data_IF_704513721255
#
_entry.id   IF_704513721255
#
_cell.length_a   1.000
_cell.length_b   1.000
_cell.length_c   1.000
_cell.angle_alpha   90.00
_cell.angle_beta   90.00
_cell.angle_gamma   90.00
#
_symmetry.space_group_name_H-M   'P 1'
#
loop_
_entity.id
_entity.type
_entity.pdbx_description
1 polymer ?
#
# COMPACT_ATOMS: atom_id res chain seq x y z
N UNK A 1 -20.58 -3.24 -2.90
CA UNK A 1 -19.87 -2.40 -3.50
C UNK A 1 -18.51 -3.26 -3.97
N UNK A 2 -17.66 -3.09 -4.87
CA UNK A 2 -16.37 -4.04 -5.43
C UNK A 2 -15.28 -3.09 -5.23
N UNK A 3 -14.17 -3.54 -4.62
CA UNK A 3 -12.76 -2.96 -4.22
C UNK A 3 -12.02 -3.76 -5.14
N UNK A 4 -11.38 -2.81 -5.96
CA UNK A 4 -10.49 -3.04 -6.76
C UNK A 4 -9.10 -2.52 -6.11
N UNK A 5 -8.58 -3.49 -5.74
CA UNK A 5 -6.83 -2.52 -5.15
C UNK A 5 -5.53 -3.76 -5.77
N UNK A 6 -5.06 -2.68 -6.42
CA UNK A 6 -4.19 -2.98 -7.57
C UNK A 6 -2.36 -2.71 -6.90
N UNK A 7 -1.43 -2.56 -7.24
CA UNK A 7 -0.48 -2.60 -7.47
C UNK A 7 0.73 -2.53 -8.73
N UNK A 8 1.43 -1.86 -9.15
CA UNK A 8 2.51 -1.95 -10.34
C UNK A 8 2.46 -3.34 -11.17
N UNK A 9 2.62 -4.76 -10.34
CA UNK A 9 2.82 -5.57 -10.46
C UNK A 9 1.23 -6.50 -10.94
N UNK A 10 0.25 -5.88 -10.74
CA UNK A 10 -0.64 -6.33 -11.08
C UNK A 10 -2.09 -6.17 -10.03
N UNK A 11 -3.59 -6.68 -10.28
CA UNK A 11 -4.41 -6.69 -9.40
C UNK A 11 -4.28 -8.01 -8.50
N UNK A 12 -4.27 -7.29 -7.29
CA UNK A 12 -4.25 -8.19 -5.92
C UNK A 12 -5.61 -8.54 -5.54
N UNK A 13 -6.62 -7.90 -5.53
CA UNK A 13 -8.03 -7.99 -5.14
C UNK A 13 -8.96 -7.20 -5.72
N UNK A 14 -9.80 -8.39 -6.12
CA UNK A 14 -11.28 -7.94 -6.79
C UNK A 14 -12.18 -8.68 -6.25
N UNK A 15 -13.15 -7.78 -4.89
CA UNK A 15 -13.63 -8.22 -4.48
C UNK A 15 -14.99 -7.63 -4.02
N UNK A 16 -15.98 -8.10 -3.84
CA UNK A 16 -17.50 -7.66 -3.52
C UNK A 16 -17.46 -7.34 -1.94
N UNK A 17 -17.47 -6.04 -1.48
CA UNK A 17 -17.29 -5.84 -0.10
C UNK A 17 -18.37 -4.79 0.64
N UNK A 18 -18.67 -5.37 1.81
CA UNK A 18 -19.66 -3.97 2.47
C UNK A 18 -18.98 -3.05 3.16
N UNK A 19 -17.64 -3.22 3.28
CA UNK A 19 -17.23 -1.80 3.91
C UNK A 19 -15.49 -2.23 3.39
N UNK A 20 -15.00 -0.78 3.72
CA UNK A 20 -13.63 -0.37 3.41
C UNK A 20 -13.14 0.75 4.49
N UNK A 21 -11.98 0.41 5.27
CA UNK A 21 -11.53 1.37 6.03
C UNK A 21 -10.09 1.49 5.86
N UNK A 22 -9.63 3.04 5.40
CA UNK A 22 -8.58 3.22 4.83
C UNK A 22 -7.66 4.30 6.03
N UNK A 23 -6.38 4.45 5.94
CA UNK A 23 -5.88 5.25 6.60
C UNK A 23 -5.27 6.35 5.34
N UNK A 24 -5.90 7.57 5.23
CA UNK A 24 -5.61 8.95 4.12
C UNK A 24 -5.29 9.78 4.76
N UNK A 25 -4.54 10.94 4.05
CA UNK A 25 -4.13 12.30 4.50
C UNK A 25 -5.02 13.32 4.99
N UNK A 26 -6.28 12.73 4.97
CA UNK A 26 -7.29 13.56 5.61
C UNK A 26 -7.55 12.54 6.82
N UNK A 27 -7.39 11.78 6.98
CA UNK A 27 -7.30 11.04 8.15
C UNK A 27 -7.63 9.71 8.60
N UNK A 28 -8.96 8.97 8.81
CA UNK A 28 -8.93 7.19 8.98
C UNK A 28 -10.53 7.77 7.99
N UNK A 29 -10.68 6.76 7.42
CA UNK A 29 -11.41 7.23 5.95
C UNK A 29 -12.75 5.66 6.32
N UNK A 30 -13.95 5.63 6.18
CA UNK A 30 -14.84 4.54 6.30
C UNK A 30 -15.63 4.49 4.99
N UNK A 31 -15.19 3.67 4.27
CA UNK A 31 -16.54 3.78 3.06
C UNK A 31 -17.15 2.59 3.01
N UNK A 32 -18.50 3.14 2.92
CA UNK A 32 -19.98 1.79 2.73
C UNK A 32 -20.35 2.29 1.11
N UNK A 33 -21.34 1.32 1.02
CA UNK A 33 -21.62 0.99 -0.57
C UNK A 33 -22.83 2.75 -0.92
N UNK A 34 -23.28 3.15 -0.07
CA UNK A 34 -24.02 4.46 -0.22
C UNK A 34 -22.99 5.84 -0.34
N UNK A 35 -21.78 5.14 0.29
CA UNK A 35 -21.01 6.78 0.94
C UNK A 35 -21.25 7.82 -1.22
N UNK A 36 -20.74 9.03 -0.73
CA UNK A 36 -20.66 9.60 -2.04
C UNK A 36 -19.29 9.79 -3.03
N UNK A 37 -19.57 9.84 -3.79
CA UNK A 37 -18.11 10.06 -4.94
C UNK A 37 -16.84 10.56 -3.77
N UNK A 38 -15.36 10.10 -4.22
CA UNK A 38 -14.83 10.40 -3.57
C UNK A 38 -13.20 9.93 -3.84
N UNK A 39 -12.36 10.92 -3.70
CA UNK A 39 -10.86 10.47 -4.30
C UNK A 39 -9.96 11.48 -2.97
N UNK A 40 -9.19 11.01 -2.35
CA UNK A 40 -8.02 10.25 -1.57
C UNK A 40 -6.80 10.21 -1.73
N UNK A 41 -5.95 10.30 -1.31
CA UNK A 41 -4.19 9.57 -1.12
C UNK A 41 -4.26 9.00 0.28
N UNK A 42 -3.55 8.10 0.23
CA UNK A 42 -3.47 7.20 1.20
C UNK A 42 -1.99 7.65 1.58
N UNK A 43 -1.77 7.33 2.88
CA UNK A 43 -0.77 7.08 4.15
C UNK A 43 -0.34 5.24 3.97
N UNK A 44 0.90 5.41 4.04
CA UNK A 44 1.59 4.37 4.68
C UNK A 44 0.83 3.97 5.74
N UNK A 45 0.14 2.29 5.95
CA UNK A 45 -0.46 2.09 6.87
C UNK A 45 -1.97 0.79 6.63
N UNK A 46 -2.63 0.37 7.50
CA UNK A 46 -3.87 -0.32 7.33
C UNK A 46 -4.73 -0.57 6.74
N UNK A 47 -5.60 -0.67 5.13
CA UNK A 47 -6.29 -1.06 4.99
C UNK A 47 -7.01 -1.92 5.39
N UNK A 48 -8.49 -1.77 5.75
CA UNK A 48 -9.22 -3.25 5.98
C UNK A 48 -10.22 -3.52 5.22
N UNK A 49 -10.89 -4.48 4.75
CA UNK A 49 -11.93 -4.65 4.08
C UNK A 49 -12.96 -5.51 5.01
N UNK A 50 -14.19 -5.51 4.69
CA UNK A 50 -15.45 -6.66 4.71
C UNK A 50 -15.74 -7.08 3.76
N UNK A 51 -15.46 -8.25 3.13
CA UNK A 51 -16.00 -8.77 2.21
C UNK A 51 -17.44 -9.29 1.85
N UNK A 52 -18.43 -9.46 0.95
CA UNK A 52 -19.71 -10.36 0.79
C UNK A 52 -19.85 -11.31 1.20
N UNK A 53 -20.45 -12.18 1.94
CA UNK A 53 -20.78 -13.45 1.83
C UNK A 53 -20.53 -14.27 0.83
N UNK A 54 -21.17 -13.88 -0.61
CA UNK A 54 -20.93 -14.87 -1.54
C UNK A 54 -19.36 -13.89 -2.41
N UNK A 55 -18.24 -13.70 -1.97
CA UNK A 55 -17.23 -13.00 -2.49
C UNK A 55 -15.85 -13.71 -0.99
N UNK A 56 -16.35 -13.98 0.15
CA UNK A 56 -15.29 -13.93 0.97
C UNK A 56 -14.66 -15.52 1.00
N UNK A 57 -14.83 -15.89 -0.43
CA UNK A 57 -13.93 -16.99 -1.35
C UNK A 57 -12.92 -16.79 -1.80
N UNK A 58 -13.22 -15.77 -2.69
CA UNK A 58 -12.94 -15.32 -3.84
C UNK A 58 -11.41 -15.37 -3.81
N UNK A 59 -10.48 -15.94 -4.80
CA UNK A 59 -9.34 -16.11 -4.81
C UNK A 59 -8.69 -14.80 -5.57
N UNK A 60 -7.21 -14.59 -5.67
CA UNK A 60 -6.51 -13.68 -6.43
C UNK A 60 -6.68 -14.17 -7.41
N UNK A 61 -7.05 -12.93 -8.51
CA UNK A 61 -7.11 -13.29 -9.85
C UNK A 61 -6.41 -13.43 -11.04
N UNK A 62 -4.95 -13.43 -10.40
CA UNK A 62 -3.65 -13.68 -10.92
C UNK A 62 -2.98 -13.95 -10.28
N UNK A 63 -2.95 -15.46 -10.09
CA UNK A 63 -1.68 -16.27 -9.83
C UNK A 63 -0.68 -16.02 -9.02
N UNK A 64 -0.71 -14.44 -8.22
CA UNK A 64 0.38 -13.58 -7.80
C UNK A 64 0.28 -15.27 -6.06
N UNK A 65 1.66 -15.04 -6.03
CA UNK A 65 1.82 -15.93 -4.48
C UNK A 65 1.05 -15.13 -3.06
N UNK A 66 -0.03 -15.55 -2.94
CA UNK A 66 -0.39 -14.97 -1.53
C UNK A 66 0.80 -15.52 -0.67
N UNK A 67 2.16 -14.89 -0.53
CA UNK A 67 2.99 -15.15 -0.11
C UNK A 67 2.78 -16.62 1.04
N UNK A 68 3.00 -17.55 0.79
CA UNK A 68 2.73 -18.67 1.26
C UNK A 68 3.84 -18.77 3.10
N UNK A 69 2.79 -18.21 3.67
CA UNK A 69 2.98 -18.87 5.06
C UNK A 69 2.27 -18.23 5.89
N UNK A 70 0.89 -18.51 6.34
CA UNK A 70 0.09 -18.07 7.11
C UNK A 70 -1.08 -18.96 6.64
N UNK A 71 -1.62 -19.97 7.02
CA UNK A 71 -2.84 -20.09 6.98
C UNK A 71 -4.12 -18.90 7.32
N UNK A 72 -4.21 -18.34 6.45
CA UNK A 72 -5.39 -17.46 7.20
C UNK A 72 -6.46 -18.14 7.55
N UNK A 73 -6.77 -18.36 8.10
CA UNK A 73 -8.18 -18.69 9.11
C UNK A 73 -8.34 -17.19 9.01
N UNK A 74 -9.55 -16.74 7.67
CA UNK A 74 -10.37 -15.38 7.84
C UNK A 74 -11.40 -15.45 9.20
N UNK A 75 -10.61 -14.61 10.24
CA UNK A 75 -11.52 -14.66 11.29
C UNK A 75 -12.92 -13.73 10.73
N UNK A 76 -13.75 -14.67 10.71
CA UNK A 76 -15.20 -14.41 10.26
C UNK A 76 -15.14 -12.88 9.96
N UNK A 77 -15.30 -12.54 8.11
CA UNK A 77 -15.51 -11.50 7.94
C UNK A 77 -14.49 -9.93 7.25
N UNK A 78 -13.36 -10.04 8.08
CA UNK A 78 -12.64 -8.85 7.87
C UNK A 78 -11.07 -9.47 7.63
N UNK A 79 -10.82 -8.34 6.02
CA UNK A 79 -9.45 -8.78 5.69
C UNK A 79 -8.27 -7.67 6.00
N UNK A 80 -7.63 -7.58 6.31
CA UNK A 80 -6.37 -6.53 6.55
C UNK A 80 -5.24 -6.67 5.59
N UNK A 81 -4.90 -5.21 4.74
CA UNK A 81 -3.95 -5.11 3.89
C UNK A 81 -3.26 -4.36 4.41
N UNK A 82 -1.67 -4.28 4.57
CA UNK A 82 -0.90 -3.35 4.76
C UNK A 82 -0.25 -2.69 3.42
N UNK A 83 -0.48 -1.60 3.69
CA UNK A 83 -0.58 -0.89 2.07
C UNK A 83 0.79 0.21 2.69
N UNK A 84 1.36 0.72 1.51
CA UNK A 84 2.64 1.99 1.44
C UNK A 84 1.07 3.70 0.98
N UNK A 85 2.29 4.32 -0.07
CA UNK A 85 1.36 5.29 -0.32
C UNK A 85 0.81 4.81 -1.76
N UNK A 86 -0.48 5.52 -1.92
CA UNK A 86 -1.76 5.40 -3.07
C UNK A 86 -2.71 6.26 -3.12
N UNK A 87 -3.27 6.03 -3.93
CA UNK A 87 -4.90 6.62 -4.61
C UNK A 87 -5.84 5.65 -4.04
N UNK A 88 -6.88 5.90 -3.23
CA UNK A 88 -8.41 5.60 -3.26
C UNK A 88 -9.15 6.41 -3.80
N UNK A 89 -9.97 5.87 -4.98
CA UNK A 89 -10.46 6.53 -5.72
C UNK A 89 -12.10 5.68 -5.53
N UNK A 90 -13.32 6.52 -5.02
CA UNK A 90 -15.01 5.63 -5.12
C UNK A 90 -15.78 6.21 -5.93
N UNK A 91 -16.19 5.78 -6.93
CA UNK A 91 -17.26 6.16 -8.33
C UNK A 91 -18.23 5.41 -7.66
N UNK A 92 -19.55 5.87 -7.84
CA UNK A 92 -20.86 4.84 -7.88
C UNK A 92 -20.40 3.52 -6.58
N UNK A 93 -20.47 2.47 -7.48
CA UNK A 93 -20.48 1.05 -6.33
C UNK A 93 -19.02 0.48 -6.41
N UNK A 94 -17.86 1.39 -6.55
CA UNK A 94 -16.76 0.85 -7.39
C UNK A 94 -15.67 1.34 -6.36
N UNK A 95 -14.90 1.70 -5.52
CA UNK A 95 -13.72 1.30 -4.51
C UNK A 95 -12.31 1.16 -5.55
N UNK A 96 -11.47 1.97 -6.09
CA UNK A 96 -10.08 1.60 -6.88
C UNK A 96 -9.12 2.31 -5.77
N UNK A 97 -8.52 0.93 -5.42
CA UNK A 97 -7.19 1.25 -4.74
C UNK A 97 -6.36 1.11 -5.36
N UNK A 98 -4.79 1.89 -5.67
CA UNK A 98 -3.65 1.69 -6.54
C UNK A 98 -2.48 2.38 -5.30
N UNK A 99 -1.87 1.01 -5.34
CA UNK A 99 -0.56 1.45 -4.17
C UNK A 99 0.77 0.96 -4.72
N UNK A 100 2.11 1.73 -4.14
CA UNK A 100 3.00 1.37 -4.16
C UNK A 100 3.30 -0.18 -4.01
N UNK A 101 3.02 -0.69 -3.07
CA UNK A 101 2.98 -1.92 -2.50
C UNK A 101 1.99 -2.09 -1.34
N UNK A 102 1.49 -3.30 -2.06
CA UNK A 102 0.25 -3.93 -0.53
C UNK A 102 0.22 -5.24 -0.38
N UNK A 103 0.24 -5.67 0.69
CA UNK A 103 0.39 -6.89 1.16
C UNK A 103 -0.73 -7.66 2.06
N UNK A 104 -1.76 -8.63 1.46
CA UNK A 104 -2.70 -8.97 2.56
C UNK A 104 -1.91 -10.25 3.78
N UNK A 105 -2.96 -9.57 4.63
CA UNK A 105 -2.14 -10.14 5.56
C UNK A 105 -3.66 -11.25 6.32
N UNK A 106 -3.15 -12.37 6.64
CA UNK A 106 -4.03 -13.05 7.27
C UNK A 106 -4.86 -12.95 8.50
N UNK A 107 -4.12 -11.81 9.58
CA UNK A 107 -4.06 -11.12 10.59
C UNK A 107 -4.12 -9.81 10.85
N UNK A 108 -4.59 -9.14 12.07
CA UNK A 108 -4.04 -8.14 11.95
C UNK A 108 -2.83 -7.64 12.79
N UNK A 109 -2.21 -8.54 13.69
CA UNK A 109 -1.08 -8.99 14.11
C UNK A 109 0.20 -9.04 12.58
N UNK A 110 -0.34 -9.82 11.96
CA UNK A 110 0.48 -10.05 10.83
C UNK A 110 1.05 -8.65 9.82
N UNK A 111 -0.71 -8.00 9.34
CA UNK A 111 -0.73 -6.96 8.25
C UNK A 111 -0.02 -6.15 10.04
N UNK A 112 0.04 -5.38 10.83
CA UNK A 112 0.89 -4.65 11.83
C UNK A 112 2.62 -4.89 11.53
N UNK A 113 2.78 -6.41 11.58
CA UNK A 113 4.17 -6.60 11.80
C UNK A 113 4.69 -6.16 10.41
N UNK A 114 4.18 -6.96 8.71
CA UNK A 114 4.20 -6.35 7.51
C UNK A 114 4.45 -4.92 7.08
N UNK A 115 3.40 -4.27 7.84
CA UNK A 115 3.68 -2.91 8.01
C UNK A 115 4.74 -2.15 8.27
N UNK A 116 5.57 -2.16 9.58
CA UNK A 116 6.45 -2.04 10.14
C UNK A 116 7.58 -2.23 9.40
N UNK A 117 7.64 -3.72 8.76
CA UNK A 117 8.91 -4.08 8.38
C UNK A 117 9.03 -3.37 6.62
N UNK A 118 7.94 -2.96 6.59
CA UNK A 118 7.82 -2.26 5.02
C UNK A 118 8.13 -0.55 5.34
N UNK A 119 7.86 -0.15 6.51
CA UNK A 119 8.20 1.24 6.84
C UNK A 119 9.95 1.41 6.88
N UNK A 120 10.05 0.77 8.04
CA UNK A 120 11.61 0.51 8.18
C UNK A 120 11.89 0.02 6.96
N UNK A 121 12.74 -0.87 6.09
CA UNK A 121 12.94 -0.70 4.96
C UNK A 121 13.16 0.30 4.17
N UNK A 122 12.20 1.52 4.30
CA UNK A 122 11.76 2.18 3.22
C UNK A 122 12.41 3.52 3.55
N UNK A 123 12.62 3.82 5.04
CA UNK A 123 13.12 4.42 5.86
C UNK A 123 15.09 4.48 5.90
N UNK A 124 15.18 3.19 5.58
CA UNK A 124 16.72 3.07 5.26
C UNK A 124 16.59 2.95 3.54
N UNK A 125 16.19 2.78 3.12
CA UNK A 125 16.23 3.21 1.47
C UNK A 125 16.21 4.85 1.46
N UNK A 126 15.14 5.30 1.41
CA UNK A 126 15.51 6.88 1.55
C UNK A 126 17.02 7.36 2.28
N UNK A 127 17.19 6.87 3.91
CA UNK A 127 18.49 7.20 4.09
C UNK A 127 20.11 6.99 3.18
N UNK A 128 19.82 6.14 2.76
CA UNK A 128 20.73 5.72 1.48
C UNK A 128 21.20 6.61 0.76
N UNK A 129 19.47 6.80 -0.45
CA UNK A 129 19.48 7.73 -1.20
C UNK A 129 20.33 8.73 -0.79
N UNK A 130 19.90 9.61 0.36
CA UNK A 130 19.97 10.80 0.47
C UNK A 130 21.76 11.01 0.98
N UNK A 131 22.11 9.98 1.40
CA UNK A 131 24.45 9.66 2.10
C UNK A 131 24.63 9.85 0.12
N UNK A 132 23.89 8.82 -0.32
CA UNK A 132 24.89 8.31 -2.14
C UNK A 132 24.74 9.95 -2.28
N UNK A 133 23.31 11.12 -2.66
CA UNK A 133 23.60 12.36 -3.28
C UNK A 133 24.55 12.97 -2.59
N UNK A 134 24.74 12.96 -1.29
CA UNK A 134 25.74 13.89 -0.34
C UNK A 134 27.30 13.69 -1.19
N UNK A 135 27.32 12.11 -1.18
CA UNK A 135 28.68 12.22 -1.65
C UNK A 135 28.67 12.29 -3.09
N UNK A 136 27.85 12.34 -3.63
CA UNK A 136 27.68 12.82 -5.38
C UNK A 136 28.13 14.23 -5.76
N UNK A 137 27.09 14.94 -4.32
CA UNK A 137 27.80 16.41 -4.31
C UNK A 137 28.72 16.89 -3.66
N UNK A 138 29.38 16.36 -3.12
CA UNK A 138 30.87 16.25 -2.43
C UNK A 138 31.71 16.22 -3.59
N UNK A 139 31.77 15.43 -4.19
CA UNK A 139 32.51 14.54 -5.24
C UNK A 139 32.73 15.98 -6.36
N UNK A 140 31.61 16.25 -6.78
CA UNK A 140 31.39 17.62 -7.75
C UNK A 140 32.03 18.66 -7.14
N UNK A 141 31.77 19.08 -5.90
CA UNK A 141 32.57 20.28 -5.62
C UNK A 141 33.76 19.94 -5.80
N UNK A 142 34.48 18.87 -5.16
CA UNK A 142 36.18 18.50 -5.16
C UNK A 142 36.33 18.94 -6.85
N UNK A 143 35.72 18.18 -8.08
CA UNK A 143 36.01 18.42 -9.34
C UNK A 143 36.29 19.72 -9.99
N UNK A 144 35.40 20.70 -9.38
CA UNK A 144 34.98 21.80 -9.84
C UNK A 144 35.57 22.76 -9.25
N UNK A 145 36.56 22.35 -8.12
CA UNK A 145 37.36 23.09 -7.44
C UNK A 145 38.92 22.80 -8.04
N UNK A 146 38.66 21.52 -8.20
CA UNK A 146 40.49 21.09 -9.29
C UNK A 146 40.86 21.71 -10.43
N UNK A 147 39.24 21.86 -11.52
CA UNK A 147 39.31 22.55 -13.00
C UNK A 147 39.88 24.03 -12.42
N UNK A 148 38.93 24.73 -11.14
CA UNK A 148 39.49 26.10 -11.08
C UNK A 148 40.90 26.36 -10.68
N UNK A 149 41.34 25.44 -10.53
CA UNK A 149 43.22 25.68 -9.83
C UNK A 149 43.87 25.38 -11.15
N UNK A 150 43.24 24.57 -11.97
CA UNK A 150 44.10 24.69 -13.20
C UNK A 150 44.05 25.90 -14.33
N UNK A 151 42.93 26.22 -13.87
CA UNK A 151 42.72 27.58 -14.93
C UNK A 151 43.79 28.85 -14.85
#
# INVERSE_FOLDING_TARGET
MRLLLSVPSGVLRDVAVARVDALTTAGAWTLLPRHADAATVLRPGLLRFVPTPDDANAAPPDGHPATADGGAREAAGETFVATDHGVLVKVGDVVRVASERAVVAGDLADATRTLREHLTARSEGERRARNALARLEADLVRRLGEIRRAS
#
